data_IF_745649439265
#
_entry.id   IF_745649439265
#
_cell.length_a   1.000
_cell.length_b   1.000
_cell.length_c   1.000
_cell.angle_alpha   90.00
_cell.angle_beta   90.00
_cell.angle_gamma   90.00
#
_symmetry.space_group_name_H-M   'P 1'
#
loop_
_entity.id
_entity.type
_entity.pdbx_description
1 polymer ?
#
# COMPACT_ATOMS: atom_id res chain seq x y z
N UNK A 1 24.90 -2.92 7.28
CA UNK A 1 23.68 -2.63 7.81
C UNK A 1 23.01 -3.50 6.85
N UNK A 2 23.13 -4.92 6.40
CA UNK A 2 22.04 -5.41 4.92
C UNK A 2 21.73 -6.45 6.04
N UNK A 3 22.72 -7.44 7.09
CA UNK A 3 22.50 -8.67 7.29
C UNK A 3 21.02 -8.54 8.54
N UNK A 4 20.89 -7.40 9.35
CA UNK A 4 20.20 -7.06 10.54
C UNK A 4 18.56 -6.42 9.72
N UNK A 5 18.40 -5.34 9.06
CA UNK A 5 17.51 -5.58 7.77
C UNK A 5 16.92 -6.88 7.66
N UNK A 6 18.01 -8.26 6.85
CA UNK A 6 17.04 -9.31 6.15
C UNK A 6 17.10 -10.05 7.07
N UNK A 7 17.55 -10.16 8.17
CA UNK A 7 16.42 -10.86 9.35
C UNK A 7 15.43 -10.20 9.84
N UNK A 8 15.24 -9.15 9.88
CA UNK A 8 13.97 -8.59 10.14
C UNK A 8 12.74 -8.93 9.43
N UNK A 9 13.02 -9.03 8.03
CA UNK A 9 12.40 -9.45 6.91
C UNK A 9 12.02 -10.32 6.87
N UNK A 10 12.74 -11.08 7.19
CA UNK A 10 12.95 -12.87 7.27
C UNK A 10 11.82 -13.36 8.40
N UNK A 11 11.66 -13.14 9.56
CA UNK A 11 11.20 -12.83 11.49
C UNK A 11 10.13 -12.79 10.79
N UNK A 12 9.57 -11.50 10.18
CA UNK A 12 8.14 -10.84 9.51
C UNK A 12 7.17 -11.90 8.94
N UNK A 13 7.92 -11.96 7.99
CA UNK A 13 7.46 -13.27 7.16
C UNK A 13 7.23 -14.53 7.46
N UNK A 14 7.78 -14.79 8.61
CA UNK A 14 7.81 -16.29 9.40
C UNK A 14 6.95 -16.34 10.02
N UNK A 15 6.52 -15.15 11.01
CA UNK A 15 5.73 -14.49 11.63
C UNK A 15 4.02 -14.86 10.98
N UNK A 16 4.02 -13.99 9.43
CA UNK A 16 2.61 -13.98 9.04
C UNK A 16 2.46 -15.06 8.45
N UNK A 17 3.45 -16.25 8.14
CA UNK A 17 3.25 -17.43 7.89
C UNK A 17 2.66 -18.23 8.74
N UNK A 18 2.99 -18.39 10.26
CA UNK A 18 2.30 -18.88 11.53
C UNK A 18 1.31 -18.28 11.60
N UNK A 19 0.53 -17.33 11.62
CA UNK A 19 -0.71 -16.75 11.82
C UNK A 19 -1.61 -16.94 10.82
N UNK A 20 -0.81 -17.28 9.38
CA UNK A 20 -1.99 -17.98 8.37
C UNK A 20 -2.30 -19.31 8.26
N UNK A 21 -1.19 -19.88 9.06
CA UNK A 21 -1.34 -21.27 9.02
C UNK A 21 -2.46 -21.74 10.32
N UNK A 22 -2.54 -20.37 10.85
CA UNK A 22 -3.32 -20.92 12.13
C UNK A 22 -4.77 -20.44 11.99
N UNK A 23 -5.19 -19.89 10.72
CA UNK A 23 -6.22 -19.10 10.16
C UNK A 23 -6.45 -17.90 10.98
N UNK A 24 -5.76 -17.22 11.13
CA UNK A 24 -5.51 -15.68 11.65
C UNK A 24 -5.29 -15.10 10.64
N UNK A 25 -5.96 -14.83 9.79
CA UNK A 25 -6.02 -13.78 8.99
C UNK A 25 -5.38 -13.04 9.01
N UNK A 26 -6.78 -12.17 9.32
CA UNK A 26 -6.91 -10.94 9.91
C UNK A 26 -5.88 -10.19 10.33
N UNK A 27 -5.55 -10.69 11.85
CA UNK A 27 -4.15 -10.21 12.49
C UNK A 27 -2.82 -10.40 11.22
N UNK A 28 -2.60 -11.35 10.72
CA UNK A 28 -1.21 -11.74 9.75
C UNK A 28 -1.44 -9.64 8.49
N UNK A 29 -2.53 -9.97 8.18
CA UNK A 29 -2.81 -8.31 7.35
C UNK A 29 -2.58 -7.35 8.69
N UNK A 30 -3.01 -7.18 9.75
CA UNK A 30 -2.54 -6.07 10.58
C UNK A 30 -0.97 -6.02 10.71
N UNK A 31 -0.50 -7.12 11.00
CA UNK A 31 0.87 -7.13 11.59
C UNK A 31 1.60 -7.05 10.01
N UNK A 32 1.88 -7.32 9.21
CA UNK A 32 2.12 -7.38 8.03
C UNK A 32 2.05 -5.29 7.30
N UNK A 33 1.14 -5.06 7.21
CA UNK A 33 1.06 -3.61 7.02
C UNK A 33 1.55 -2.89 8.33
N UNK A 34 1.60 -2.98 9.23
CA UNK A 34 2.37 -2.49 10.45
C UNK A 34 4.08 -2.59 10.66
N UNK A 35 4.60 -3.28 10.19
CA UNK A 35 5.71 -4.02 10.20
C UNK A 35 6.25 -3.97 8.81
N UNK A 36 5.60 -3.64 7.53
CA UNK A 36 5.99 -2.99 7.18
C UNK A 36 6.35 -1.11 6.28
N UNK A 37 7.44 -0.69 5.65
CA UNK A 37 7.15 0.58 5.49
C UNK A 37 6.11 1.18 4.43
N UNK A 38 5.54 2.21 4.65
CA UNK A 38 4.11 2.37 4.00
C UNK A 38 4.58 2.71 2.33
N UNK A 39 5.46 3.14 2.24
CA UNK A 39 6.00 4.01 0.66
C UNK A 39 5.77 3.07 0.14
N UNK A 40 7.13 1.56 0.36
CA UNK A 40 7.24 -0.21 -0.03
C UNK A 40 5.52 -0.47 -0.41
N UNK A 41 4.83 -0.24 0.66
CA UNK A 41 4.11 -0.90 0.50
C UNK A 41 2.85 -0.33 -0.61
N UNK A 42 2.72 0.65 -0.49
CA UNK A 42 1.88 1.24 -1.80
C UNK A 42 2.50 1.28 -2.96
N UNK A 43 3.87 1.25 -2.91
CA UNK A 43 4.68 1.29 -4.42
C UNK A 43 4.33 -0.21 -5.25
N UNK A 44 3.71 -1.32 -4.04
CA UNK A 44 4.42 -2.28 -4.81
C UNK A 44 2.61 -3.14 -4.94
N UNK A 45 1.92 -2.63 -3.97
CA UNK A 45 0.15 -2.06 -4.15
C UNK A 45 -0.24 -1.92 -5.53
N UNK A 46 -0.01 -0.82 -5.96
CA UNK A 46 0.61 0.15 -7.44
C UNK A 46 0.94 -0.84 -8.31
N UNK A 47 2.14 -1.63 -8.51
CA UNK A 47 2.35 -2.54 -9.35
C UNK A 47 1.36 -3.92 -9.28
N UNK A 48 1.35 -4.17 -8.27
CA UNK A 48 0.17 -5.66 -8.46
C UNK A 48 -1.02 -5.39 -9.46
N UNK A 49 -1.77 -4.03 -8.72
CA UNK A 49 -3.03 -3.77 -9.28
C UNK A 49 -3.34 -3.54 -10.84
N UNK A 50 -2.15 -2.77 -10.65
CA UNK A 50 -1.84 -3.00 -12.69
C UNK A 50 -1.81 -3.90 -13.53
N UNK A 51 -1.79 -4.94 -12.96
CA UNK A 51 -1.46 -6.14 -13.94
C UNK A 51 -2.88 -6.30 -14.29
N UNK A 52 -3.92 -6.30 -13.97
CA UNK A 52 -5.48 -6.20 -14.28
C UNK A 52 -6.00 -5.03 -13.91
N UNK A 53 -5.62 -3.90 -14.44
CA UNK A 53 -5.78 -2.30 -14.40
C UNK A 53 -6.86 -2.47 -15.46
N UNK A 54 -7.71 -0.88 -16.08
CA UNK A 54 -7.48 -0.01 -17.08
C UNK A 54 -6.26 0.51 -17.81
N UNK A 55 -6.71 0.90 -18.57
CA UNK A 55 -5.51 1.96 -19.33
C UNK A 55 -5.68 3.10 -18.77
N UNK A 56 -6.77 3.89 -18.15
CA UNK A 56 -6.74 4.93 -17.02
C UNK A 56 -6.19 4.68 -16.01
N UNK A 57 -6.60 3.73 -15.48
CA UNK A 57 -6.23 3.41 -13.61
C UNK A 57 -4.42 3.09 -13.79
N UNK A 58 -3.91 2.50 -15.19
CA UNK A 58 -2.74 2.34 -15.07
C UNK A 58 -1.40 3.04 -15.51
N UNK A 59 -2.24 4.41 -15.71
CA UNK A 59 -1.23 6.12 -16.00
C UNK A 59 -1.40 6.10 -14.44
N UNK A 60 -2.02 6.55 -13.58
CA UNK A 60 -2.02 6.72 -12.41
C UNK A 60 -1.30 5.58 -11.18
N UNK A 61 -1.16 4.10 -11.78
CA UNK A 61 -0.69 3.64 -10.86
C UNK A 61 0.76 3.58 -11.20
N UNK A 62 0.96 3.77 -12.87
CA UNK A 62 2.76 3.56 -12.75
C UNK A 62 3.09 5.33 -12.59
N UNK A 63 2.64 6.19 -12.29
CA UNK A 63 3.03 7.05 -11.50
C UNK A 63 3.17 7.36 -10.23
N UNK A 64 2.19 6.62 -9.43
CA UNK A 64 2.43 5.98 -7.89
C UNK A 64 3.75 5.23 -7.44
N UNK A 65 4.52 4.14 -8.70
CA UNK A 65 5.61 3.54 -8.83
C UNK A 65 6.60 4.22 -8.97
N UNK A 66 6.76 5.44 -10.07
CA UNK A 66 8.26 5.45 -10.21
C UNK A 66 7.88 7.30 -9.43
N UNK A 67 7.28 7.11 -8.18
CA UNK A 67 7.22 8.82 -7.82
C UNK A 67 8.65 8.77 -6.98
N UNK A 68 9.16 9.98 -6.65
CA UNK A 68 10.58 9.60 -5.69
C UNK A 68 10.42 10.84 -4.71
N UNK A 69 11.06 10.28 -3.70
CA UNK A 69 11.00 10.68 -2.26
C UNK A 69 11.94 12.06 -2.73
N UNK A 70 10.49 13.03 -1.31
CA UNK A 70 10.75 14.46 -1.79
C UNK A 70 10.21 15.30 -2.99
N UNK A 71 9.64 14.58 -3.95
CA UNK A 71 9.34 14.83 -5.30
C UNK A 71 7.87 15.80 -4.94
N UNK A 72 7.47 16.82 -4.49
CA UNK A 72 6.39 17.35 -3.86
C UNK A 72 5.66 17.54 -5.03
N UNK A 73 5.64 18.07 -5.85
CA UNK A 73 5.42 18.40 -7.34
C UNK A 73 4.57 17.40 -7.99
N UNK A 74 4.88 16.35 -7.97
CA UNK A 74 4.52 15.22 -8.50
C UNK A 74 3.18 14.35 -7.37
N UNK A 75 3.94 14.79 -6.16
CA UNK A 75 3.04 14.30 -5.50
C UNK A 75 1.61 14.43 -4.93
N UNK A 76 1.42 16.25 -5.21
CA UNK A 76 0.28 16.74 -5.75
C UNK A 76 -0.30 16.38 -6.54
N UNK A 77 0.62 16.12 -7.96
CA UNK A 77 0.07 15.46 -9.20
C UNK A 77 -1.06 14.68 -9.08
N UNK A 78 0.04 13.36 -8.06
CA UNK A 78 -0.62 11.83 -7.86
C UNK A 78 -1.94 12.27 -7.24
N UNK A 79 -1.73 13.02 -6.09
CA UNK A 79 -3.02 13.66 -5.62
C UNK A 79 -4.58 13.96 -5.98
N UNK A 80 -4.24 14.56 -6.94
CA UNK A 80 -5.36 15.47 -7.97
C UNK A 80 -5.74 14.36 -8.90
N UNK A 81 -4.89 13.20 -9.69
CA UNK A 81 -5.23 12.51 -10.61
C UNK A 81 -6.27 11.49 -9.71
N UNK A 82 -6.39 11.39 -8.55
CA UNK A 82 -6.32 10.38 -7.37
C UNK A 82 -7.68 10.92 -7.03
N UNK A 83 -7.76 12.50 -6.71
CA UNK A 83 -9.10 12.56 -6.48
C UNK A 83 -10.20 12.21 -7.65
N UNK A 84 -9.69 12.68 -8.81
CA UNK A 84 -10.60 12.40 -10.04
C UNK A 84 -10.60 11.12 -10.36
N UNK A 85 -9.67 10.16 -10.20
CA UNK A 85 -9.99 8.72 -10.31
C UNK A 85 -11.24 8.49 -8.74
N UNK A 86 -11.33 9.13 -8.00
CA UNK A 86 -12.21 9.08 -7.08
C UNK A 86 -11.53 8.20 -5.73
N UNK A 87 -11.34 8.56 -4.51
CA UNK A 87 -10.70 7.73 -3.41
C UNK A 87 -11.38 6.98 -2.66
N UNK A 88 -12.77 6.62 -3.42
CA UNK A 88 -13.52 5.53 -2.83
C UNK A 88 -12.75 3.99 -4.06
N UNK A 89 -11.79 4.35 -4.88
CA UNK A 89 -11.40 3.07 -5.89
C UNK A 89 -10.44 2.56 -5.22
N UNK A 90 -9.14 1.42 -5.53
CA UNK A 90 -8.20 1.23 -5.36
C UNK A 90 -7.51 1.96 -5.51
N UNK A 91 -7.24 2.75 -6.84
CA UNK A 91 -6.30 3.64 -7.58
C UNK A 91 -6.06 4.39 -6.77
N UNK A 92 -7.51 5.50 -6.71
CA UNK A 92 -7.68 7.11 -6.40
C UNK A 92 -7.35 6.39 -4.24
N UNK A 93 -7.38 5.52 -3.51
CA UNK A 93 -7.18 5.42 -2.66
C UNK A 93 -5.58 5.18 -2.41
N UNK A 94 -5.02 4.48 -3.02
CA UNK A 94 -3.40 4.55 -3.12
C UNK A 94 -2.79 5.76 -3.56
N UNK A 95 -3.49 6.42 -4.29
CA UNK A 95 -2.30 7.70 -4.63
C UNK A 95 -2.54 8.87 -3.21
N UNK A 96 -3.77 8.55 -2.50
CA UNK A 96 -4.54 9.50 -1.15
C UNK A 96 -3.02 9.14 -0.44
N UNK A 97 -3.10 7.53 -0.22
CA UNK A 97 -1.93 7.26 0.78
C UNK A 97 -0.65 7.56 0.91
N UNK A 98 -0.21 7.31 -0.78
CA UNK A 98 1.29 7.72 -0.95
C UNK A 98 1.16 9.56 -0.27
N UNK A 99 -0.40 10.11 -0.64
CA UNK A 99 -0.22 11.73 -0.47
C UNK A 99 -0.18 12.27 1.14
N UNK A 100 -0.87 11.13 1.58
CA UNK A 100 -0.71 11.77 3.36
C UNK A 100 0.54 11.04 4.24
N UNK A 101 1.18 10.33 3.50
CA UNK A 101 2.65 9.36 4.08
C UNK A 101 3.35 9.58 4.19
N UNK A 102 3.89 10.81 2.95
CA UNK A 102 5.06 11.57 2.11
C UNK A 102 5.14 12.97 2.50
N UNK A 103 4.00 13.68 3.00
CA UNK A 103 4.07 15.27 3.32
C UNK A 103 3.16 15.78 3.84
N UNK A 104 3.26 16.84 3.99
CA UNK A 104 2.33 18.24 4.39
C UNK A 104 0.80 17.92 3.54
N UNK A 105 -0.40 18.12 4.20
CA UNK A 105 -1.42 18.04 3.40
C UNK A 105 -2.02 19.58 3.06
N UNK A 106 -1.11 20.35 3.24
CA UNK A 106 -1.11 21.85 3.05
C UNK A 106 -0.67 22.22 2.35
N UNK A 107 -0.48 23.11 0.80
CA UNK A 107 0.57 23.33 0.20
C UNK A 107 1.42 24.59 0.59
N UNK A 108 2.87 24.56 -0.13
CA UNK A 108 3.28 26.30 0.03
C UNK A 108 2.46 27.33 -0.26
N UNK A 109 2.31 28.44 0.36
CA UNK A 109 3.32 28.88 1.72
C UNK A 109 2.82 28.82 2.70
N UNK A 110 1.27 27.73 3.25
CA UNK A 110 0.91 27.69 3.94
C UNK A 110 1.72 26.55 5.65
N UNK A 111 1.44 27.06 6.67
CA UNK A 111 1.88 25.97 7.34
C UNK A 111 1.42 24.63 7.35
N UNK A 112 2.56 23.89 7.85
CA UNK A 112 2.01 22.16 7.23
C UNK A 112 0.95 21.78 8.34
N UNK A 113 0.46 20.62 7.44
CA UNK A 113 -0.21 20.25 7.91
C UNK A 113 -0.09 18.48 7.97
N UNK A 114 -0.47 17.68 8.74
CA UNK A 114 0.01 16.38 8.61
C UNK A 114 -1.14 15.98 8.98
N UNK A 115 -1.84 14.46 8.49
CA UNK A 115 -2.46 13.37 8.97
C UNK A 115 -2.13 12.28 10.20
N UNK A 116 -3.27 12.04 11.01
CA UNK A 116 -3.24 11.69 12.03
C UNK A 116 -2.21 9.95 11.88
N UNK A 117 -1.19 9.94 13.01
CA UNK A 117 -0.49 8.49 12.50
C UNK A 117 -1.56 7.64 12.00
N UNK A 118 -0.91 7.02 11.26
CA UNK A 118 -1.38 5.72 10.57
C UNK A 118 -2.47 5.59 10.32
N UNK A 119 -2.83 6.95 9.52
CA UNK A 119 -4.27 7.21 8.92
C UNK A 119 -3.64 6.42 6.79
N UNK A 120 -2.33 5.95 6.73
CA UNK A 120 -2.11 5.54 5.79
C UNK A 120 -2.18 4.20 5.59
N UNK A 121 -1.79 3.58 6.57
CA UNK A 121 -1.76 2.15 6.81
C UNK A 121 -3.27 1.56 6.59
N UNK A 122 -4.42 2.46 7.54
CA UNK A 122 -6.19 2.35 7.59
C UNK A 122 -5.96 2.20 6.25
N UNK A 123 -5.71 3.27 5.26
CA UNK A 123 -6.12 3.13 3.81
C UNK A 123 -5.47 1.85 3.13
N UNK A 124 -4.40 2.03 3.03
CA UNK A 124 -3.37 0.43 3.13
C UNK A 124 -4.32 -0.59 3.13
N UNK A 125 -4.83 -0.58 4.48
CA UNK A 125 -5.72 -1.65 4.93
C UNK A 125 -7.09 -2.07 3.62
N UNK A 126 -7.61 -0.77 3.49
CA UNK A 126 -8.71 -1.11 2.70
C UNK A 126 -8.74 -1.59 1.19
N UNK A 127 -7.47 -0.77 0.26
CA UNK A 127 -7.30 -1.50 -0.64
C UNK A 127 -6.75 -2.87 -0.38
N UNK A 128 -5.85 -3.56 0.37
CA UNK A 128 -5.90 -4.83 0.01
C UNK A 128 -6.87 -5.54 0.40
N UNK A 129 -8.05 -5.70 1.58
CA UNK A 129 -9.14 -6.12 1.49
C UNK A 129 -10.01 -6.56 0.66
N UNK A 130 -10.02 -4.90 -0.05
CA UNK A 130 -10.30 -4.85 -1.39
C UNK A 130 -9.70 -5.61 -2.71
N UNK A 131 -8.74 -5.82 -3.03
CA UNK A 131 -8.11 -7.08 -3.34
C UNK A 131 -8.36 -8.38 -3.45
N UNK A 132 -7.95 -8.70 -2.12
CA UNK A 132 -8.39 -9.93 -1.57
C UNK A 132 -10.01 -10.35 -1.85
N UNK A 133 -10.92 -9.84 -2.10
CA UNK A 133 -12.08 -9.96 -2.68
C UNK A 133 -11.94 -10.08 -3.99
N UNK A 134 -11.31 -10.18 -4.69
CA UNK A 134 -10.90 -10.23 -6.02
C UNK A 134 -10.18 -11.53 -6.54
N UNK A 135 -9.86 -12.63 -5.50
CA UNK A 135 -8.54 -13.21 -5.57
C UNK A 135 -9.29 -14.49 -5.60
N UNK A 136 -9.93 -14.77 -4.85
CA UNK A 136 -10.15 -16.23 -4.19
C UNK A 136 -11.53 -16.56 -3.33
N UNK A 137 -12.30 -17.50 -3.44
CA UNK A 137 -13.28 -17.89 -2.30
C UNK A 137 -13.20 -17.39 -0.85
N UNK A 138 -12.21 -17.66 -0.07
CA UNK A 138 -12.02 -17.85 1.01
C UNK A 138 -11.35 -16.59 1.36
N UNK A 139 -11.21 -16.14 2.47
CA UNK A 139 -10.36 -14.78 2.84
C UNK A 139 -8.43 -15.64 3.01
N UNK A 140 -8.50 -16.36 3.59
CA UNK A 140 -7.33 -16.61 4.07
C UNK A 140 -6.66 -17.18 3.01
N UNK A 141 -7.19 -18.41 2.16
CA UNK A 141 -6.40 -18.42 0.46
C UNK A 141 -5.91 -17.28 -0.22
N UNK A 142 -6.80 -16.19 -0.51
CA UNK A 142 -6.57 -15.12 -0.99
C UNK A 142 -4.96 -14.05 -0.30
N UNK A 143 -5.03 -14.13 1.29
CA UNK A 143 -4.35 -13.37 2.23
C UNK A 143 -2.95 -13.99 2.05
N UNK A 144 -3.38 -15.48 1.78
CA UNK A 144 -1.72 -16.57 1.60
C UNK A 144 -1.25 -16.10 0.29
N UNK A 145 -2.16 -16.32 -0.84
CA UNK A 145 -1.36 -15.81 -2.34
C UNK A 145 -1.24 -14.38 -2.43
N UNK A 146 -1.85 -13.49 -2.07
CA UNK A 146 -1.15 -11.60 -1.76
C UNK A 146 0.04 -12.02 -1.00
N UNK A 147 0.43 -12.92 0.02
CA UNK A 147 1.31 -12.67 0.72
C UNK A 147 2.55 -13.23 0.28
N UNK A 148 2.25 -14.50 -0.41
CA UNK A 148 3.11 -15.32 -1.53
C UNK A 148 3.98 -14.22 -2.30
N UNK A 149 2.76 -13.57 -2.82
CA UNK A 149 3.51 -12.68 -4.29
C UNK A 149 4.31 -11.46 -3.58
N UNK A 150 3.81 -10.91 -2.40
CA UNK A 150 5.02 -9.76 -1.90
C UNK A 150 6.37 -10.15 -1.41
N UNK A 151 6.24 -12.05 -1.02
CA UNK A 151 7.72 -11.84 -1.02
C UNK A 151 8.29 -12.64 -1.61
N UNK A 152 8.07 -12.42 -3.03
CA UNK A 152 8.83 -13.01 -4.11
C UNK A 152 9.35 -11.59 -4.91
N UNK A 153 8.89 -10.73 -4.67
CA UNK A 153 8.60 -9.45 -5.47
C UNK A 153 10.34 -8.44 -5.11
#
# INVERSE_FOLDING_TARGET
MTEAKNNTVLEMNKTVEQMLAQGQWQEAIEFWINKTDSLTLIKWLAQFISQSSSEEDLVLLQSIVKWKEGDDEQRWEIFNNSESAGFSTQTGALGLSLFISQGSLSPAPYDPVYAPSFSEKKIIYGVLIAQLCKSHDTPDESVFFLFQHWCNS
#
